data_IF_077332549628
#
_entry.id   IF_077332549628
#
_cell.length_a   1.000
_cell.length_b   1.000
_cell.length_c   1.000
_cell.angle_alpha   90.00
_cell.angle_beta   90.00
_cell.angle_gamma   90.00
#
_symmetry.space_group_name_H-M   'P 1'
#
loop_
_entity.id
_entity.type
_entity.pdbx_description
1 polymer ?
#
# COMPACT_ATOMS: atom_id res chain seq x y z
N UNK A 1 -52.85 24.12 1.21
CA UNK A 1 -52.62 24.04 0.12
C UNK A 1 -51.00 24.84 -0.07
N UNK A 2 -50.12 24.49 0.08
CA UNK A 2 -49.34 23.57 -0.94
C UNK A 2 -48.26 22.72 -0.45
N UNK A 3 -47.60 21.53 -0.42
CA UNK A 3 -46.40 20.46 -0.16
C UNK A 3 -45.59 21.35 1.49
N UNK A 4 -45.45 19.91 2.29
CA UNK A 4 -45.89 18.40 1.90
C UNK A 4 -44.84 17.72 1.32
N UNK A 5 -43.41 18.63 0.65
CA UNK A 5 -42.71 17.71 0.25
C UNK A 5 -40.81 17.60 0.40
N UNK A 6 -40.72 17.80 1.88
CA UNK A 6 -39.33 17.36 1.97
C UNK A 6 -38.89 17.00 2.94
N UNK A 7 -40.03 15.17 2.93
CA UNK A 7 -39.15 14.60 3.74
C UNK A 7 -38.21 13.99 2.99
N UNK A 8 -36.73 14.08 2.84
CA UNK A 8 -36.00 13.29 1.60
C UNK A 8 -35.78 12.02 2.46
N UNK A 9 -36.33 11.26 1.90
CA UNK A 9 -36.24 9.87 2.10
C UNK A 9 -34.37 9.29 2.24
N UNK A 10 -34.23 9.45 3.64
CA UNK A 10 -33.30 8.51 3.99
C UNK A 10 -33.68 7.19 3.65
N UNK A 11 -33.67 6.47 2.71
CA UNK A 11 -34.20 5.42 1.99
C UNK A 11 -33.49 4.63 2.58
N UNK A 12 -34.11 3.34 3.67
CA UNK A 12 -33.12 1.86 4.14
C UNK A 12 -33.09 1.15 2.79
N UNK A 13 -31.83 1.15 3.40
CA UNK A 13 -31.20 0.36 2.16
C UNK A 13 -31.87 -0.74 2.24
N UNK A 14 -32.73 -0.99 0.68
CA UNK A 14 -33.57 -2.20 0.64
C UNK A 14 -32.76 -3.30 0.87
N UNK A 15 -33.44 -4.59 0.89
CA UNK A 15 -32.15 -5.48 1.10
C UNK A 15 -31.64 -5.94 -0.61
N UNK A 16 -32.19 -5.52 -1.70
CA UNK A 16 -31.42 -5.91 -2.61
C UNK A 16 -30.34 -4.76 -2.77
N UNK A 17 -30.38 -3.88 -2.11
CA UNK A 17 -28.83 -2.71 -2.52
C UNK A 17 -27.88 -3.21 -1.67
N UNK A 18 -28.66 -3.79 -0.15
CA UNK A 18 -27.52 -4.70 0.70
C UNK A 18 -26.78 -5.85 -0.05
N UNK A 19 -27.52 -6.71 -0.90
CA UNK A 19 -27.18 -7.75 -1.22
C UNK A 19 -26.21 -7.65 -2.46
N UNK A 20 -26.55 -6.98 -3.22
CA UNK A 20 -25.29 -5.79 -4.07
C UNK A 20 -24.32 -5.28 -3.91
N UNK A 21 -24.56 -4.77 -2.74
CA UNK A 21 -23.15 -4.36 -2.26
C UNK A 21 -22.25 -5.47 -1.52
N UNK A 22 -23.30 -6.52 -1.20
CA UNK A 22 -22.07 -7.66 -0.98
C UNK A 22 -21.53 -8.24 -1.80
N UNK A 23 -22.47 -8.63 -3.03
CA UNK A 23 -21.76 -9.39 -3.87
C UNK A 23 -20.53 -8.45 -4.67
N UNK A 24 -20.63 -6.93 -4.82
CA UNK A 24 -19.52 -6.21 -5.20
C UNK A 24 -18.34 -6.46 -4.16
N UNK A 25 -18.44 -6.40 -3.04
CA UNK A 25 -17.47 -6.70 -1.68
C UNK A 25 -16.92 -7.83 -1.83
N UNK A 26 -17.62 -9.01 -2.25
CA UNK A 26 -16.70 -10.30 -2.42
C UNK A 26 -16.01 -10.44 -3.29
N UNK A 27 -16.56 -9.98 -4.68
CA UNK A 27 -16.18 -9.68 -5.81
C UNK A 27 -14.80 -8.88 -5.77
N UNK A 28 -14.81 -8.29 -4.98
CA UNK A 28 -13.30 -7.16 -4.43
C UNK A 28 -12.49 -8.02 -4.09
N UNK A 29 -12.92 -8.91 -2.76
CA UNK A 29 -11.92 -9.44 -1.89
C UNK A 29 -11.36 -10.42 -2.57
N UNK A 30 -11.76 -11.72 -3.66
CA UNK A 30 -11.88 -12.43 -4.89
C UNK A 30 -11.06 -11.91 -6.04
N UNK A 31 -11.39 -10.45 -6.28
CA UNK A 31 -10.40 -9.84 -7.76
C UNK A 31 -9.14 -9.93 -7.43
N UNK A 32 -8.86 -10.41 -8.86
CA UNK A 32 -7.03 -10.71 -8.86
C UNK A 32 -6.20 -9.68 -8.58
N UNK A 33 -6.47 -8.06 -8.51
CA UNK A 33 -5.77 -6.94 -8.05
C UNK A 33 -5.85 -7.06 -6.22
N UNK A 34 -6.36 -7.74 -5.84
CA UNK A 34 -6.88 -7.57 -4.23
C UNK A 34 -6.00 -8.66 -4.19
N UNK A 35 -6.38 -9.97 -4.03
CA UNK A 35 -5.67 -11.37 -4.30
C UNK A 35 -4.55 -11.05 -4.52
N UNK A 36 -3.64 -10.24 -4.92
CA UNK A 36 -2.35 -9.97 -5.30
C UNK A 36 -1.43 -9.87 -4.33
N UNK A 37 -2.46 -8.90 -3.60
CA UNK A 37 -1.30 -7.98 -2.32
C UNK A 37 -2.42 -8.53 -0.66
N UNK A 38 -3.48 -9.30 -1.02
CA UNK A 38 -4.10 -9.79 0.62
C UNK A 38 -3.99 -11.08 1.06
N UNK A 39 -2.25 -10.74 1.60
CA UNK A 39 -1.73 -12.17 1.91
C UNK A 39 -2.62 -12.72 2.88
N UNK A 40 -3.49 -12.33 3.84
CA UNK A 40 -4.54 -12.88 4.70
C UNK A 40 -5.33 -13.73 3.90
N UNK A 41 -6.24 -13.30 2.66
CA UNK A 41 -7.11 -14.36 1.63
C UNK A 41 -5.90 -15.27 1.11
N UNK A 42 -4.43 -15.09 1.06
CA UNK A 42 -3.80 -15.96 0.05
C UNK A 42 -3.69 -17.04 1.27
N UNK A 43 -3.37 -16.85 2.07
CA UNK A 43 -3.09 -17.62 3.60
C UNK A 43 -4.11 -18.30 3.83
N UNK A 44 -5.58 -18.26 3.63
CA UNK A 44 -6.60 -18.81 4.17
C UNK A 44 -7.44 -19.71 3.01
N UNK A 45 -6.90 -19.28 2.16
CA UNK A 45 -7.05 -20.30 0.82
C UNK A 45 -6.59 -21.77 0.76
N UNK A 46 -7.14 -22.28 0.49
CA UNK A 46 -7.00 -23.87 0.19
C UNK A 46 -6.26 -24.46 -1.23
N UNK A 47 -5.65 -25.50 -1.39
CA UNK A 47 -4.98 -25.66 -2.88
C UNK A 47 -6.11 -25.50 -3.70
N UNK A 48 -7.47 -25.88 -3.47
CA UNK A 48 -8.07 -25.30 -4.77
C UNK A 48 -8.56 -24.11 -4.84
N UNK A 49 -7.56 -23.11 -4.01
CA UNK A 49 -8.08 -21.80 -3.81
C UNK A 49 -9.68 -21.21 -3.46
N UNK A 50 -9.83 -21.87 -2.72
CA UNK A 50 -11.14 -22.13 -1.71
C UNK A 50 -10.65 -21.18 -0.26
N UNK A 51 -11.74 -19.93 0.12
CA UNK A 51 -12.00 -19.39 1.15
C UNK A 51 -13.47 -20.06 1.78
N UNK A 52 -13.40 -20.22 3.01
CA UNK A 52 -14.16 -21.17 3.75
C UNK A 52 -15.38 -19.16 4.22
N UNK A 53 -16.57 -19.21 4.05
CA UNK A 53 -17.61 -18.19 4.39
C UNK A 53 -17.55 -17.69 5.30
N UNK A 54 -16.93 -18.02 6.94
CA UNK A 54 -16.90 -17.98 8.04
C UNK A 54 -15.76 -17.06 8.23
N UNK A 55 -14.83 -17.42 7.67
CA UNK A 55 -13.38 -16.31 7.30
C UNK A 55 -13.91 -14.85 6.57
N UNK A 56 -14.30 -15.01 5.61
CA UNK A 56 -15.43 -14.20 5.20
C UNK A 56 -16.36 -12.75 6.43
N UNK A 57 -16.78 -13.72 7.25
CA UNK A 57 -18.29 -13.06 7.91
C UNK A 57 -16.91 -12.55 9.08
N UNK A 58 -15.54 -12.92 9.45
CA UNK A 58 -14.67 -11.66 10.57
C UNK A 58 -14.28 -10.73 9.63
N UNK A 59 -14.42 -10.08 8.46
CA UNK A 59 -14.01 -8.94 7.97
C UNK A 59 -15.15 -7.65 8.26
N UNK A 60 -14.48 -6.54 8.59
CA UNK A 60 -15.28 -5.27 9.04
C UNK A 60 -16.43 -4.90 8.06
N UNK A 61 -16.07 -4.95 6.41
CA UNK A 61 -17.19 -4.33 5.90
C UNK A 61 -18.36 -5.37 5.69
N UNK A 62 -18.02 -6.65 6.03
CA UNK A 62 -19.21 -7.28 5.75
C UNK A 62 -19.88 -8.30 7.42
N UNK A 63 -19.67 -7.48 8.13
CA UNK A 63 -19.98 -7.23 9.91
C UNK A 63 -20.60 -6.56 9.59
N UNK A 64 -20.53 -5.17 8.96
CA UNK A 64 -21.42 -3.56 8.76
C UNK A 64 -21.94 -4.31 8.06
N UNK A 65 -22.25 -4.92 6.74
CA UNK A 65 -23.31 -5.53 6.23
C UNK A 65 -23.89 -6.51 6.41
N UNK A 66 -23.91 -6.58 8.16
CA UNK A 66 -24.69 -8.23 8.67
C UNK A 66 -25.08 -9.13 7.54
N UNK A 67 -23.45 -9.40 6.97
CA UNK A 67 -23.42 -10.61 6.22
C UNK A 67 -23.93 -11.75 6.65
N UNK A 68 -24.38 -13.20 6.25
CA UNK A 68 -24.50 -14.57 7.24
C UNK A 68 -24.10 -15.24 5.68
N UNK A 69 -23.37 -16.08 6.14
CA UNK A 69 -23.09 -17.46 5.62
C UNK A 69 -23.85 -17.16 4.35
N UNK A 70 -24.99 -18.25 4.59
CA UNK A 70 -26.11 -18.00 3.28
C UNK A 70 -26.19 -17.02 2.56
N UNK A 71 -26.09 -15.72 3.05
CA UNK A 71 -26.05 -14.68 1.76
C UNK A 71 -24.68 -14.59 1.12
N UNK A 72 -23.88 -14.75 1.58
CA UNK A 72 -22.40 -15.10 0.95
C UNK A 72 -22.40 -16.12 0.21
N UNK A 73 -23.05 -17.50 0.17
CA UNK A 73 -23.03 -18.39 -0.67
C UNK A 73 -24.24 -18.36 -1.65
N UNK A 74 -25.38 -17.45 -1.54
CA UNK A 74 -26.17 -16.84 -2.69
C UNK A 74 -25.75 -15.85 -3.42
N UNK A 75 -25.38 -15.20 -2.99
CA UNK A 75 -24.69 -13.50 -4.08
C UNK A 75 -23.01 -14.08 -5.11
N UNK A 76 -22.93 -15.01 -3.79
CA UNK A 76 -21.34 -15.41 -4.69
C UNK A 76 -21.54 -16.53 -5.89
N UNK A 77 -23.14 -17.10 -5.88
CA UNK A 77 -23.32 -17.92 -6.92
C UNK A 77 -24.07 -17.63 -8.23
N UNK A 78 -24.63 -16.04 -7.84
CA UNK A 78 -24.87 -15.01 -9.10
C UNK A 78 -23.51 -14.38 -9.85
N UNK A 79 -22.70 -14.41 -8.70
CA UNK A 79 -21.25 -13.77 -9.82
C UNK A 79 -20.51 -14.39 -10.71
N UNK A 80 -20.33 -13.78 -12.10
CA UNK A 80 -19.84 -14.60 -12.84
C UNK A 80 -18.19 -14.91 -12.57
N UNK A 81 -17.71 -14.48 -11.46
CA UNK A 81 -16.12 -14.24 -11.27
C UNK A 81 -15.87 -15.11 -9.93
N UNK A 82 -16.90 -15.54 -9.22
CA UNK A 82 -16.77 -16.31 -7.82
C UNK A 82 -17.35 -17.85 -8.50
N UNK A 83 -16.44 -18.92 -7.81
CA UNK A 83 -16.68 -20.11 -7.65
C UNK A 83 -17.47 -20.08 -6.01
N UNK A 84 -17.92 -20.69 -6.11
CA UNK A 84 -19.07 -21.44 -4.55
C UNK A 84 -19.03 -22.86 -4.56
N UNK A 85 -18.73 -23.81 -3.68
CA UNK A 85 -18.43 -24.97 -2.96
C UNK A 85 -19.14 -24.98 -1.50
N UNK A 86 -21.00 -25.44 -1.84
CA UNK A 86 -22.08 -25.27 -0.67
C UNK A 86 -21.65 -26.48 0.23
N UNK A 87 -21.29 -27.57 -0.36
CA UNK A 87 -21.02 -28.51 0.38
C UNK A 87 -19.81 -28.49 1.49
N UNK A 88 -18.92 -27.53 1.25
CA UNK A 88 -17.76 -26.60 2.31
C UNK A 88 -18.16 -25.77 3.01
N UNK A 89 -18.86 -25.16 2.53
CA UNK A 89 -19.94 -23.37 2.55
C UNK A 89 -18.69 -22.60 2.51
N UNK A 90 -17.65 -22.86 1.04
CA UNK A 90 -16.56 -21.83 0.88
C UNK A 90 -16.88 -21.40 -0.43
N UNK A 91 -16.12 -20.28 -1.11
CA UNK A 91 -15.81 -19.51 -1.85
C UNK A 91 -14.21 -19.15 -2.29
N UNK A 92 -14.39 -19.01 -3.65
CA UNK A 92 -13.18 -19.02 -4.29
C UNK A 92 -13.32 -17.82 -5.69
N UNK A 93 -11.98 -17.35 -6.42
CA UNK A 93 -12.36 -16.88 -7.01
C UNK A 93 -12.20 -18.07 -8.04
N UNK A 94 -12.76 -16.99 -9.99
CA UNK A 94 -12.70 -18.42 -10.83
C UNK A 94 -11.81 -18.28 -11.76
N UNK A 95 -11.04 -17.02 -11.16
CA UNK A 95 -9.61 -16.75 -12.25
C UNK A 95 -8.57 -16.69 -10.52
N UNK A 96 -7.93 -17.58 -10.69
CA UNK A 96 -6.28 -17.31 -9.63
C UNK A 96 -5.52 -16.36 -10.42
N UNK A 97 -5.20 -15.28 -9.59
CA UNK A 97 -3.64 -14.72 -10.41
C UNK A 97 -2.50 -15.50 -10.12
N UNK A 98 -1.85 -15.27 -11.67
CA UNK A 98 -0.92 -16.46 -12.18
C UNK A 98 0.01 -15.64 -11.32
N UNK A 99 1.12 -15.96 -10.74
CA UNK A 99 2.51 -15.66 -10.27
C UNK A 99 3.38 -15.22 -11.28
N UNK A 100 3.86 -13.69 -11.38
CA UNK A 100 4.80 -13.21 -12.19
C UNK A 100 4.24 -12.15 -12.99
N UNK A 101 2.72 -11.91 -13.08
CA UNK A 101 1.96 -10.94 -13.72
C UNK A 101 2.16 -9.50 -13.01
N UNK A 102 2.85 -9.53 -12.25
CA UNK A 102 3.30 -8.21 -11.21
C UNK A 102 3.47 -7.01 -11.87
N UNK A 103 4.27 -7.28 -12.97
CA UNK A 103 5.09 -6.46 -13.99
C UNK A 103 3.64 -5.26 -14.72
N UNK A 104 2.77 -5.85 -15.19
CA UNK A 104 1.55 -5.84 -15.85
C UNK A 104 0.94 -4.86 -15.28
N UNK A 105 0.36 -5.28 -13.89
CA UNK A 105 0.00 -4.69 -12.63
C UNK A 105 0.53 -3.26 -12.31
N UNK A 106 1.94 -3.41 -12.52
CA UNK A 106 2.63 -2.43 -11.87
C UNK A 106 2.78 -1.36 -12.55
N UNK A 107 2.63 -1.31 -14.47
CA UNK A 107 2.65 -0.24 -15.68
C UNK A 107 1.09 0.23 -15.40
N UNK A 108 -0.05 -0.63 -14.70
CA UNK A 108 -1.46 -0.21 -14.15
C UNK A 108 -1.47 0.91 -12.84
N UNK A 109 -0.81 0.60 -12.24
CA UNK A 109 -0.89 1.49 -10.72
C UNK A 109 -0.07 2.79 -10.90
N UNK A 110 -0.58 3.54 -10.00
CA UNK A 110 0.10 5.15 -9.93
C UNK A 110 0.66 4.98 -8.10
N UNK A 111 1.74 5.56 -8.39
CA UNK A 111 2.08 5.70 -6.28
C UNK A 111 1.26 7.23 -6.50
N UNK A 112 0.96 7.33 -4.88
CA UNK A 112 0.01 9.24 -4.60
C UNK A 112 0.83 8.85 -3.40
N UNK A 113 1.29 10.59 -2.86
CA UNK A 113 1.61 10.73 -1.75
C UNK A 113 1.00 12.30 -1.71
N UNK A 114 1.03 12.77 -0.49
CA UNK A 114 1.02 14.34 0.02
C UNK A 114 -0.42 14.62 0.34
N UNK A 115 -1.56 13.56 0.58
CA UNK A 115 -2.96 13.56 0.59
C UNK A 115 -2.84 13.75 1.85
N UNK A 116 -4.78 14.26 2.36
CA UNK A 116 -4.97 14.61 3.40
C UNK A 116 -4.87 13.35 4.38
N UNK A 117 -5.17 13.87 5.61
CA UNK A 117 -5.51 12.62 6.61
C UNK A 117 -7.03 12.27 6.63
N UNK A 118 -7.54 13.35 6.29
CA UNK A 118 -9.31 13.10 5.94
C UNK A 118 -8.87 12.03 4.90
N UNK A 119 -8.32 12.09 3.74
CA UNK A 119 -8.62 11.57 2.50
C UNK A 119 -8.73 9.65 2.74
N UNK A 120 -9.84 9.09 2.70
CA UNK A 120 -9.81 7.62 2.76
C UNK A 120 -10.23 7.04 1.47
N UNK A 121 -9.97 5.60 1.95
CA UNK A 121 -9.88 4.81 0.69
C UNK A 121 -10.90 5.08 -0.39
N UNK A 122 -12.24 5.53 -0.08
CA UNK A 122 -13.68 5.57 -1.00
C UNK A 122 -13.42 7.60 -1.27
N UNK A 123 -12.84 8.30 -0.88
CA UNK A 123 -12.20 9.40 -1.34
C UNK A 123 -11.84 9.30 -2.40
N UNK A 124 -10.22 8.39 -2.49
CA UNK A 124 -9.12 8.79 -3.48
C UNK A 124 -9.75 7.96 -4.81
N UNK A 125 -10.51 6.65 -4.21
CA UNK A 125 -11.20 6.46 -5.42
C UNK A 125 -12.30 7.19 -6.00
N UNK A 126 -13.04 7.83 -5.17
CA UNK A 126 -13.48 8.77 -6.23
C UNK A 126 -12.98 9.77 -7.03
N UNK A 127 -11.81 10.50 -6.51
CA UNK A 127 -10.86 11.70 -7.12
C UNK A 127 -10.63 11.02 -8.45
N UNK A 128 -9.94 9.08 -8.36
CA UNK A 128 -9.20 8.64 -9.57
C UNK A 128 -10.04 8.36 -10.57
N UNK A 129 -11.75 8.13 -10.18
CA UNK A 129 -12.18 7.81 -11.11
C UNK A 129 -12.70 8.65 -12.62
N UNK A 130 -12.12 9.69 -12.08
CA UNK A 130 -12.52 10.09 -13.72
C UNK A 130 -11.48 10.32 -14.47
N UNK A 131 -10.21 9.66 -13.88
CA UNK A 131 -9.18 8.94 -14.84
C UNK A 131 -9.45 7.58 -15.45
N UNK A 132 -10.23 6.71 -14.82
CA UNK A 132 -10.74 5.35 -15.34
C UNK A 132 -10.93 4.81 -14.05
N UNK A 133 -11.33 3.59 -14.31
CA UNK A 133 -12.01 2.51 -13.36
C UNK A 133 -10.59 2.08 -12.39
N UNK A 134 -10.55 2.24 -11.36
CA UNK A 134 -10.08 1.66 -10.30
C UNK A 134 -10.46 0.38 -9.61
N UNK A 135 -9.29 -0.49 -9.99
CA UNK A 135 -9.10 -1.79 -9.10
C UNK A 135 -9.23 -2.14 -7.98
N UNK A 136 -7.97 -1.16 -7.26
CA UNK A 136 -7.69 -1.32 -6.16
C UNK A 136 -7.13 -0.06 -5.74
N UNK A 137 -7.24 0.08 -4.28
CA UNK A 137 -6.89 1.27 -3.54
C UNK A 137 -6.02 0.33 -2.26
N UNK A 138 -4.62 1.02 -2.24
CA UNK A 138 -3.71 0.48 -1.29
C UNK A 138 -3.14 1.57 -0.24
N UNK A 139 -3.35 1.77 1.14
CA UNK A 139 -2.88 2.37 2.15
C UNK A 139 -2.06 2.07 2.81
N UNK A 140 -1.08 1.63 2.83
CA UNK A 140 0.25 1.51 3.97
C UNK A 140 -0.19 2.12 5.02
N UNK A 141 -0.30 1.42 6.31
CA UNK A 141 -0.36 2.43 7.20
C UNK A 141 0.65 1.74 7.88
N UNK A 142 1.84 2.25 9.25
CA UNK A 142 2.41 1.59 10.18
C UNK A 142 1.73 0.93 11.10
N UNK A 143 2.42 -0.59 11.42
CA UNK A 143 1.91 -1.64 12.16
C UNK A 143 1.64 -1.38 13.46
N UNK A 144 2.19 -0.38 14.38
CA UNK A 144 2.65 0.18 15.74
C UNK A 144 1.20 1.42 16.14
N UNK A 145 1.46 2.48 14.93
CA UNK A 145 0.31 3.41 15.28
C UNK A 145 -0.93 3.63 14.50
N UNK A 146 -1.00 2.35 13.66
CA UNK A 146 -2.17 2.98 12.61
C UNK A 146 -2.15 3.69 11.74
N UNK A 147 -1.28 5.07 12.27
CA UNK A 147 -1.21 6.07 10.98
C UNK A 147 -1.11 4.98 9.77
N UNK A 148 -2.00 6.09 9.05
CA UNK A 148 -1.19 6.15 7.62
C UNK A 148 0.51 6.60 7.14
N UNK A 149 1.14 6.01 6.40
CA UNK A 149 2.50 6.02 5.63
C UNK A 149 2.65 7.49 5.40
N UNK A 150 1.49 7.86 4.90
CA UNK A 150 1.77 9.27 3.34
C UNK A 150 1.64 8.90 2.77
N UNK A 151 1.90 8.09 2.08
CA UNK A 151 1.57 7.20 0.84
C UNK A 151 1.02 6.20 0.42
N UNK A 152 0.07 6.53 -1.31
CA UNK A 152 -0.66 5.00 -0.94
C UNK A 152 -0.20 4.27 -2.67
N UNK A 153 -1.20 3.41 -3.06
CA UNK A 153 -1.46 3.13 -4.83
C UNK A 153 -2.48 3.02 -5.17
N UNK A 154 -2.96 2.88 -6.61
CA UNK A 154 -3.84 2.99 -7.10
C UNK A 154 -4.11 2.16 -8.16
N UNK A 155 -4.49 1.09 -8.19
CA UNK A 155 -4.26 0.38 -9.73
C UNK A 155 -5.68 0.08 -10.36
N UNK A 156 -5.66 0.70 -11.88
CA UNK A 156 -6.15 0.63 -12.26
C UNK A 156 -6.67 -0.45 -13.26
N UNK A 157 -7.89 -0.26 -14.10
CA UNK A 157 -7.96 -0.93 -14.83
C UNK A 157 -7.28 -1.63 -16.20
N UNK A 158 -6.46 -0.08 -16.81
CA UNK A 158 -6.13 -0.52 -17.80
C UNK A 158 -4.72 0.54 -17.87
N UNK A 159 -3.87 0.99 -18.41
CA UNK A 159 -2.66 0.93 -18.34
C UNK A 159 -2.57 2.86 -18.77
N UNK A 160 -3.49 2.83 -19.75
CA UNK A 160 -3.75 4.84 -20.13
C UNK A 160 -4.67 5.01 -19.16
N UNK A 161 -5.02 5.37 -18.23
CA UNK A 161 -5.37 5.38 -16.78
C UNK A 161 -4.99 5.72 -15.98
N UNK A 162 -3.60 5.37 -15.70
CA UNK A 162 -2.74 5.13 -15.01
C UNK A 162 -1.99 6.46 -15.69
N UNK A 163 -1.34 6.40 -16.45
CA UNK A 163 -0.53 7.22 -17.39
C UNK A 163 -1.25 9.12 -17.41
N UNK A 164 -2.54 8.80 -17.49
CA UNK A 164 -3.55 10.32 -17.40
C UNK A 164 -3.39 10.99 -16.15
N UNK A 165 -3.78 10.28 -15.01
CA UNK A 165 -3.55 10.08 -13.71
C UNK A 165 -1.96 10.81 -13.22
N UNK A 166 -1.17 10.15 -13.62
CA UNK A 166 0.40 10.55 -13.95
C UNK A 166 0.09 11.88 -14.68
N UNK A 167 0.10 12.24 -15.71
CA UNK A 167 0.20 13.71 -15.90
C UNK A 167 -0.84 14.51 -15.41
N UNK A 168 -1.51 14.31 -15.24
CA UNK A 168 -2.50 15.38 -14.18
C UNK A 168 -2.04 15.24 -12.68
N UNK A 169 -0.82 15.16 -12.48
CA UNK A 169 -0.07 15.14 -10.83
C UNK A 169 0.33 16.66 -10.52
N UNK A 170 0.25 17.60 -12.02
CA UNK A 170 0.18 19.32 -11.63
C UNK A 170 -1.31 19.86 -11.02
N UNK A 171 -2.38 19.01 -11.57
CA UNK A 171 -3.88 19.78 -11.72
C UNK A 171 -3.77 19.95 -10.39
N UNK A 172 -4.83 21.17 -10.49
CA UNK A 172 -4.99 22.01 -8.90
C UNK A 172 -6.11 20.77 -8.35
N UNK A 173 -7.30 20.34 -9.60
CA UNK A 173 -8.04 19.46 -8.96
C UNK A 173 -7.99 18.43 -7.84
N UNK A 174 -6.37 18.37 -7.67
CA UNK A 174 -6.06 16.30 -7.04
C UNK A 174 -5.83 17.25 -5.56
N UNK A 175 -6.01 18.27 -5.33
CA UNK A 175 -6.15 18.79 -3.93
C UNK A 175 -4.81 18.47 -3.13
N UNK A 176 -3.45 18.65 -4.32
CA UNK A 176 -2.42 19.08 -3.45
C UNK A 176 -1.34 17.52 -3.50
N UNK A 177 -2.00 16.23 -3.90
CA UNK A 177 -1.89 15.14 -4.16
C UNK A 177 -0.52 14.79 -5.50
N UNK A 178 0.33 14.41 -4.79
CA UNK A 178 1.36 14.32 -6.01
C UNK A 178 1.38 12.86 -6.75
N UNK A 179 1.07 12.60 -7.68
CA UNK A 179 1.06 11.58 -8.69
C UNK A 179 2.16 10.98 -9.26
N UNK A 180 2.59 9.82 -9.53
CA UNK A 180 3.28 9.17 -10.53
C UNK A 180 3.50 7.80 -10.93
N UNK A 181 3.98 7.25 -12.28
CA UNK A 181 3.63 5.99 -12.41
C UNK A 181 4.36 5.01 -11.34
N UNK A 182 4.14 3.90 -11.16
CA UNK A 182 4.43 3.16 -10.06
C UNK A 182 5.99 2.48 -10.55
N UNK A 183 6.46 2.42 -11.78
CA UNK A 183 7.22 2.29 -12.82
C UNK A 183 8.25 3.56 -12.24
N UNK A 184 7.78 4.63 -12.61
CA UNK A 184 9.00 5.32 -11.88
C UNK A 184 9.44 5.51 -9.95
N UNK A 185 8.29 5.13 -9.36
CA UNK A 185 8.70 5.18 -8.11
C UNK A 185 9.47 3.86 -8.26
N UNK A 186 9.48 3.11 -8.69
CA UNK A 186 10.43 1.66 -8.63
C UNK A 186 11.72 2.39 -8.63
N UNK A 187 11.95 2.96 -10.00
CA UNK A 187 13.12 3.21 -10.30
C UNK A 187 13.59 4.27 -9.24
N UNK A 188 13.27 5.35 -9.13
CA UNK A 188 13.47 6.38 -7.63
C UNK A 188 13.75 5.25 -6.56
N UNK A 189 12.97 4.55 -5.97
CA UNK A 189 13.57 3.86 -4.67
C UNK A 189 14.71 3.02 -4.76
N UNK A 190 14.93 2.43 -5.68
CA UNK A 190 16.21 1.65 -6.04
C UNK A 190 17.15 2.65 -6.09
N UNK A 191 17.34 3.45 -7.06
CA UNK A 191 18.27 5.04 -6.98
C UNK A 191 18.69 5.69 -5.25
N UNK A 192 17.45 5.64 -4.72
CA UNK A 192 17.60 6.29 -3.55
C UNK A 192 18.40 5.16 -2.38
N UNK A 193 17.96 3.70 -2.77
CA UNK A 193 18.83 2.91 -1.99
C UNK A 193 20.27 3.03 -1.71
N UNK A 194 20.72 2.91 -3.21
CA UNK A 194 22.30 2.95 -3.82
C UNK A 194 22.84 3.79 -3.03
N UNK A 195 22.17 4.78 -3.07
CA UNK A 195 22.67 6.28 -2.99
C UNK A 195 22.63 6.08 -1.29
N UNK A 196 22.05 5.27 -0.20
CA UNK A 196 22.08 5.29 0.93
C UNK A 196 23.11 4.13 1.81
N UNK A 197 22.67 3.22 0.49
CA UNK A 197 24.13 2.18 0.74
C UNK A 197 25.31 2.81 0.54
N UNK A 198 25.58 3.62 -0.35
CA UNK A 198 26.95 4.59 -1.04
C UNK A 198 27.32 5.37 0.31
N UNK A 199 26.43 5.82 0.77
CA UNK A 199 26.42 6.97 1.84
C UNK A 199 26.92 6.37 3.02
N UNK A 200 26.85 5.19 3.46
CA UNK A 200 27.26 4.46 4.58
C UNK A 200 28.21 3.58 4.61
N UNK A 201 28.88 3.38 3.06
CA UNK A 201 29.95 2.82 2.57
C UNK A 201 31.27 4.11 2.96
N UNK A 202 30.48 5.07 2.38
CA UNK A 202 31.88 6.06 2.39
C UNK A 202 32.13 6.64 3.99
N UNK A 203 30.99 6.37 4.89
CA UNK A 203 31.29 7.37 5.90
C UNK A 203 32.61 6.05 6.54
N UNK A 204 32.18 4.90 6.57
CA UNK A 204 33.25 3.91 7.28
C UNK A 204 34.19 3.94 6.32
N UNK A 205 34.81 4.86 5.55
CA UNK A 205 36.41 5.41 4.85
C UNK A 205 36.83 6.44 5.21
N UNK A 206 36.28 6.94 5.97
CA UNK A 206 37.40 8.24 6.76
C UNK A 206 37.30 8.33 8.39
N UNK A 207 38.07 7.09 8.51
CA UNK A 207 39.33 7.69 9.92
C UNK A 207 40.83 7.65 9.09
N UNK A 208 40.98 9.22 9.68
CA UNK A 208 42.46 9.73 9.68
C UNK A 208 43.31 8.41 9.70
N UNK A 209 44.61 8.73 9.02
CA UNK A 209 45.89 7.05 9.37
C UNK A 209 46.38 7.77 10.80
N UNK A 210 46.93 6.46 11.20
CA UNK A 210 47.99 6.71 12.53
C UNK A 210 48.99 7.77 12.04
N UNK A 211 49.67 8.37 12.99
CA UNK A 211 51.39 8.58 13.41
C UNK A 211 51.30 8.79 14.61
N UNK A 212 52.31 8.15 14.91
CA UNK A 212 53.13 7.19 16.10
C UNK A 212 53.63 8.58 17.12
N UNK A 213 53.54 8.33 18.22
CA UNK A 213 53.99 9.45 19.36
C UNK A 213 55.38 9.22 19.42
N UNK A 214 56.31 9.86 19.85
CA UNK A 214 57.07 10.00 21.02
C UNK A 214 56.95 10.75 22.27
N UNK A 215 57.48 10.12 23.09
CA UNK A 215 57.17 10.85 24.51
C UNK A 215 58.63 12.07 24.98
N UNK A 216 58.09 13.17 25.80
CA UNK A 216 58.30 13.47 26.67
C UNK A 216 57.87 14.64 27.27
N UNK A 217 58.16 14.68 28.97
CA UNK A 217 56.80 15.21 29.91
C UNK A 217 56.94 16.75 30.00
N UNK A 218 56.22 17.07 30.73
CA UNK A 218 56.28 18.14 31.35
C UNK A 218 55.11 19.42 31.50
N UNK A 219 54.04 19.82 32.63
CA UNK A 219 53.95 20.64 33.35
C UNK A 219 52.83 21.74 32.98
N UNK A 220 51.62 21.98 33.64
CA UNK A 220 51.37 22.99 34.83
C UNK A 220 50.41 24.25 33.66
N UNK A 221 49.18 24.32 34.12
CA UNK A 221 48.14 25.24 34.59
C UNK A 221 47.70 26.27 33.71
N UNK A 222 46.30 26.37 34.08
CA UNK A 222 45.62 27.61 33.97
C UNK A 222 45.02 28.22 33.20
N UNK A 223 43.62 28.87 32.48
CA UNK A 223 43.47 30.25 32.84
C UNK A 223 42.02 30.23 31.93
N UNK A 224 40.59 30.92 32.41
CA UNK A 224 39.88 31.23 31.57
C UNK A 224 39.73 32.45 30.25
N UNK A 225 39.25 32.22 29.49
CA UNK A 225 38.35 32.91 28.61
C UNK A 225 37.29 32.85 27.78
N UNK A 226 36.37 34.13 28.25
CA UNK A 226 34.76 34.50 27.40
C UNK A 226 34.82 35.03 25.47
N UNK A 227 34.16 34.78 25.17
CA UNK A 227 33.50 35.58 24.33
C UNK A 227 32.96 34.73 23.17
N UNK A 228 31.78 34.78 22.47
CA UNK A 228 31.07 35.74 22.05
C UNK A 228 30.96 36.37 20.48
N UNK A 229 29.62 35.87 20.05
CA UNK A 229 28.74 36.46 18.77
C UNK A 229 29.56 36.12 17.31
N UNK A 230 28.25 35.94 16.95
CA UNK A 230 27.46 37.07 15.70
C UNK A 230 27.63 36.04 14.12
N UNK A 231 26.48 36.02 14.03
CA UNK A 231 25.70 36.30 12.60
C UNK A 231 26.44 35.51 10.72
N UNK A 232 26.02 34.57 10.45
CA UNK A 232 24.84 35.20 9.39
C UNK A 232 24.23 34.16 8.91
N UNK A 233 23.05 34.33 8.81
CA UNK A 233 21.99 33.94 7.88
C UNK A 233 22.27 33.58 6.32
N UNK A 234 21.96 32.16 5.89
CA UNK A 234 21.55 32.99 4.15
C UNK A 234 20.54 31.10 3.88
N UNK A 235 19.68 31.23 4.48
CA UNK A 235 18.34 30.39 3.43
C UNK A 235 19.32 30.06 1.94
N UNK A 236 19.21 28.85 1.42
CA UNK A 236 18.74 28.28 0.18
C UNK A 236 18.11 26.95 -0.01
N UNK A 237 17.06 27.35 0.35
CA UNK A 237 15.80 26.55 -0.59
C UNK A 237 16.12 26.18 -1.72
N UNK A 238 16.52 24.68 -1.40
CA UNK A 238 16.48 23.95 -2.65
C UNK A 238 15.30 22.81 -2.47
N UNK A 239 14.38 22.98 -3.37
CA UNK A 239 13.48 21.74 -3.43
C UNK A 239 13.80 20.78 -3.54
N UNK A 240 14.52 19.84 -2.96
CA UNK A 240 14.74 18.42 -3.32
C UNK A 240 13.13 17.75 -2.65
N UNK A 241 12.45 17.12 -3.68
CA UNK A 241 11.69 16.19 -3.71
C UNK A 241 11.73 15.43 -2.38
N UNK A 242 10.67 15.97 -1.31
CA UNK A 242 10.73 15.17 -0.34
C UNK A 242 9.83 13.95 -0.64
N UNK A 243 10.24 12.57 -0.86
CA UNK A 243 10.09 11.39 -1.48
C UNK A 243 10.01 10.79 0.05
N UNK A 244 8.81 10.14 0.81
CA UNK A 244 8.73 9.44 1.90
C UNK A 244 9.14 7.99 2.00
N UNK A 245 10.33 7.71 2.50
CA UNK A 245 10.94 6.35 2.60
C UNK A 245 11.09 5.87 4.25
N UNK A 246 9.85 5.24 4.34
CA UNK A 246 9.87 4.65 6.01
C UNK A 246 10.75 3.27 5.35
N UNK A 247 11.95 3.70 6.45
CA UNK A 247 12.90 2.86 6.74
C UNK A 247 12.70 1.43 7.74
N UNK A 248 12.12 0.68 7.46
CA UNK A 248 11.72 -0.36 7.74
C UNK A 248 11.42 -1.90 7.24
N UNK A 249 12.50 -2.20 6.56
CA UNK A 249 12.33 -3.64 5.40
C UNK A 249 13.35 -4.31 6.48
N UNK A 250 13.10 -4.75 7.68
CA UNK A 250 13.27 -5.89 8.33
C UNK A 250 12.82 -7.31 7.71
N UNK A 251 13.43 -7.87 5.75
CA UNK A 251 12.97 -8.86 5.35
C UNK A 251 14.13 -9.99 5.66
N UNK A 252 13.26 -10.36 6.98
CA UNK A 252 13.60 -11.77 7.19
C UNK A 252 13.82 -12.88 6.14
N UNK A 253 15.17 -13.21 4.94
CA UNK A 253 15.93 -13.96 4.03
C UNK A 253 15.95 -15.73 4.97
N UNK A 254 15.01 -16.58 5.04
CA UNK A 254 15.24 -17.46 5.10
C UNK A 254 15.38 -18.45 3.72
N UNK A 255 16.47 -18.74 3.00
CA UNK A 255 16.28 -19.34 1.73
C UNK A 255 16.58 -20.82 2.14
N UNK A 256 15.60 -21.73 1.92
CA UNK A 256 15.66 -23.22 1.41
C UNK A 256 17.10 -23.85 0.98
N UNK A 257 17.38 -25.02 2.26
CA UNK A 257 17.96 -25.79 1.32
C UNK A 257 17.15 -27.21 2.41
N UNK A 258 16.53 -28.04 1.17
CA UNK A 258 16.23 -29.40 1.04
C UNK A 258 16.35 -30.05 -0.16
N UNK A 259 17.97 -30.25 -0.54
CA UNK A 259 18.26 -31.30 -1.50
C UNK A 259 17.32 -32.48 -1.53
N UNK A 260 17.13 -33.27 -2.93
CA UNK A 260 16.61 -34.32 -2.89
C UNK A 260 17.66 -35.38 -3.00
N UNK A 261 17.33 -36.67 -2.45
CA UNK A 261 17.65 -38.16 -3.19
C UNK A 261 16.85 -39.40 -2.55
N UNK A 262 16.42 -40.47 -3.54
CA UNK A 262 15.20 -41.38 -3.84
C UNK A 262 15.68 -42.32 -2.62
N UNK A 263 15.11 -43.45 -2.91
CA UNK A 263 15.16 -44.59 -3.03
C UNK A 263 14.15 -45.79 -2.02
N UNK A 264 13.60 -46.30 -2.01
CA UNK A 264 13.27 -48.03 -2.17
C UNK A 264 13.82 -48.85 -1.40
N UNK A 265 13.25 -49.43 0.06
CA UNK A 265 12.72 -50.93 -0.15
C UNK A 265 11.58 -50.59 0.41
#
# INVERSE_FOLDING_TARGET
>A
MVEQQFRLMEARPTGKSQRKRLQRQLEFYLSESNLRQDKFLQQAMDEQSFVPASVFLSFNKLKALKATERMILDEADKSPVIRVDRTRSCIGPKIVPVAGQTQEADARTIYIDSFSAADDHDSLRRTFAKFGKVNLVSLPRFQQSKRFKGFGFVEFSDQSAADKAAAASSDADMGGIRVMTKTRWIGMKEQLKHQLTNADASAASSHPGSVSVPDDAKNTVDSQGKSEQKKRKRRKQTAAEHIHFSGDDGESNDGEDTTTKKQKI
#
